data_IF_044477305428
#
_entry.id   IF_044477305428
#
_cell.length_a   1.000
_cell.length_b   1.000
_cell.length_c   1.000
_cell.angle_alpha   90.00
_cell.angle_beta   90.00
_cell.angle_gamma   90.00
#
_symmetry.space_group_name_H-M   'P 1'
#
loop_
_entity.id
_entity.type
_entity.pdbx_description
1 polymer ?
#
# COMPACT_ATOMS: atom_id res chain seq x y z
N UNK A 1 7.18 -4.21 -24.56
CA UNK A 1 7.55 -2.65 -23.92
C UNK A 1 6.23 -1.86 -23.67
N UNK A 2 5.10 -1.34 -22.94
CA UNK A 2 4.41 -0.43 -23.38
C UNK A 2 4.81 0.65 -23.79
N UNK A 3 4.34 1.75 -24.71
CA UNK A 3 4.51 2.39 -25.34
C UNK A 3 3.98 3.64 -23.86
N UNK A 4 4.58 3.52 -23.00
CA UNK A 4 4.05 4.67 -21.80
C UNK A 4 4.72 6.04 -23.09
N UNK A 5 3.75 6.86 -22.73
CA UNK A 5 3.98 8.57 -23.01
C UNK A 5 4.43 9.82 -22.14
N UNK A 6 4.97 9.99 -22.56
CA UNK A 6 5.52 11.70 -21.23
C UNK A 6 4.45 11.58 -19.64
N UNK A 7 3.63 12.12 -20.53
CA UNK A 7 2.09 12.95 -19.71
C UNK A 7 1.80 11.56 -18.68
N UNK A 8 1.38 10.09 -19.43
CA UNK A 8 1.28 9.28 -18.97
C UNK A 8 2.15 8.94 -17.86
N UNK A 9 3.55 8.62 -17.70
CA UNK A 9 4.67 8.35 -17.06
C UNK A 9 4.55 9.49 -15.70
N UNK A 10 4.51 10.66 -16.04
CA UNK A 10 4.56 12.12 -15.43
C UNK A 10 2.93 11.62 -14.18
N UNK A 11 2.09 11.18 -14.68
CA UNK A 11 0.74 11.08 -13.93
C UNK A 11 0.93 9.71 -13.02
N UNK A 12 1.50 8.76 -13.61
CA UNK A 12 2.18 7.85 -12.79
C UNK A 12 3.07 7.61 -11.78
N UNK A 13 4.05 8.33 -11.93
CA UNK A 13 5.00 8.97 -11.13
C UNK A 13 4.10 9.96 -9.71
N UNK A 14 3.42 11.02 -10.47
CA UNK A 14 2.36 11.57 -9.47
C UNK A 14 1.67 10.40 -8.28
N UNK A 15 0.86 9.30 -9.15
CA UNK A 15 0.17 8.15 -8.05
C UNK A 15 1.07 7.54 -7.40
N UNK A 16 2.32 7.30 -7.56
CA UNK A 16 3.03 6.28 -6.52
C UNK A 16 4.12 7.55 -5.56
N UNK A 17 4.14 8.90 -5.80
CA UNK A 17 4.15 10.13 -4.65
C UNK A 17 3.11 10.07 -3.81
N UNK A 18 1.79 10.04 -4.06
CA UNK A 18 0.71 9.87 -3.29
C UNK A 18 1.12 8.67 -2.49
N UNK A 19 0.88 7.51 -3.21
CA UNK A 19 1.25 6.19 -2.25
C UNK A 19 2.05 6.37 -1.20
N UNK A 20 3.50 6.85 -1.90
CA UNK A 20 4.36 7.00 -0.88
C UNK A 20 3.79 7.57 0.54
N UNK A 21 3.56 8.78 0.20
CA UNK A 21 2.93 9.70 1.56
C UNK A 21 1.86 8.80 2.06
N UNK A 22 1.07 8.10 1.66
CA UNK A 22 0.18 7.19 2.17
C UNK A 22 0.90 5.98 2.99
N UNK A 23 1.61 5.32 2.32
CA UNK A 23 2.61 4.22 3.16
C UNK A 23 3.26 4.72 4.34
N UNK A 24 4.05 5.91 4.04
CA UNK A 24 4.79 6.47 5.44
C UNK A 24 3.83 6.54 6.53
N UNK A 25 2.30 7.54 6.48
CA UNK A 25 1.22 8.14 7.19
C UNK A 25 1.20 6.53 7.84
N UNK A 26 0.69 5.59 7.37
CA UNK A 26 -0.25 4.42 8.06
C UNK A 26 1.14 3.08 8.86
N UNK A 27 1.95 3.76 8.17
CA UNK A 27 2.92 2.09 8.51
C UNK A 27 3.57 3.02 9.81
N UNK A 28 3.98 4.22 10.12
CA UNK A 28 4.32 5.01 11.42
C UNK A 28 2.90 4.80 12.11
N UNK A 29 1.40 4.83 11.84
CA UNK A 29 0.89 4.69 13.14
C UNK A 29 0.62 2.69 13.41
N UNK A 30 0.78 2.33 12.45
CA UNK A 30 0.81 0.67 12.75
C UNK A 30 1.50 0.04 13.39
N UNK A 31 3.29 0.89 13.30
CA UNK A 31 4.53 0.47 14.24
C UNK A 31 3.92 1.20 15.94
N UNK A 32 3.11 2.28 15.73
CA UNK A 32 3.29 2.60 17.17
C UNK A 32 1.89 1.71 17.91
N UNK A 33 0.66 1.30 17.09
CA UNK A 33 0.23 0.05 17.43
C UNK A 33 0.85 -1.22 17.66
N UNK A 34 1.52 -1.82 16.92
CA UNK A 34 2.59 -3.04 17.20
C UNK A 34 3.14 -2.38 18.59
N UNK A 35 4.04 -1.18 18.60
CA UNK A 35 4.75 -1.43 19.79
C UNK A 35 4.03 -2.02 21.30
N UNK A 36 2.50 -1.20 21.17
CA UNK A 36 1.98 -0.91 22.31
C UNK A 36 1.12 -2.25 22.47
N UNK A 37 0.60 -2.82 21.70
CA UNK A 37 -0.25 -4.33 21.65
C UNK A 37 0.54 -5.63 21.76
N UNK A 38 2.23 -4.96 21.28
CA UNK A 38 3.35 -6.17 21.86
C UNK A 38 3.33 -6.17 23.40
N UNK A 39 3.74 -5.20 23.62
CA UNK A 39 3.96 -4.99 25.42
C UNK A 39 2.59 -5.49 26.29
N UNK A 40 1.52 -5.16 25.66
CA UNK A 40 0.36 -5.62 26.60
C UNK A 40 -0.03 -7.04 26.56
N UNK A 41 0.32 -8.10 25.38
CA UNK A 41 0.57 -9.29 25.11
C UNK A 41 1.40 -10.08 26.15
N UNK A 42 2.76 -9.59 26.21
CA UNK A 42 4.08 -9.43 27.26
C UNK A 42 3.80 -9.30 28.55
N UNK A 43 2.59 -8.75 28.94
CA UNK A 43 2.05 -8.34 30.11
C UNK A 43 1.30 -9.91 30.91
N UNK A 44 1.92 -10.29 31.63
CA UNK A 44 0.81 -11.24 32.11
C UNK A 44 0.26 -10.95 33.27
N UNK A 45 0.10 -9.35 33.55
CA UNK A 45 -1.13 -9.41 33.87
C UNK A 45 -2.06 -8.43 32.91
N UNK A 46 -2.24 -8.05 31.84
CA UNK A 46 -2.83 -8.25 30.90
C UNK A 46 -4.21 -8.84 30.19
N UNK A 47 -5.15 -8.54 30.42
CA UNK A 47 -6.87 -9.93 29.08
C UNK A 47 -5.98 -9.92 28.06
N UNK A 48 -5.18 -9.48 27.68
CA UNK A 48 -5.37 -9.74 25.90
C UNK A 48 -4.04 -10.53 25.31
N UNK A 49 -4.63 -11.97 25.01
CA UNK A 49 -3.95 -13.04 24.70
C UNK A 49 -3.23 -13.03 23.49
N UNK A 50 -3.60 -12.07 22.59
CA UNK A 50 -3.39 -11.73 21.13
C UNK A 50 -3.87 -10.89 20.49
N UNK A 51 -3.13 -10.26 19.15
CA UNK A 51 -3.74 -8.94 18.61
C UNK A 51 -3.85 -9.48 17.05
N UNK A 52 -3.93 -8.58 16.21
CA UNK A 52 -3.73 -8.53 14.61
C UNK A 52 -3.77 -7.03 14.20
N UNK A 53 -3.21 -6.76 13.06
CA UNK A 53 -3.08 -5.60 12.64
C UNK A 53 -3.37 -5.95 11.09
N UNK A 54 -4.42 -5.59 10.58
CA UNK A 54 -5.06 -5.88 9.06
C UNK A 54 -4.85 -4.41 8.52
N UNK A 55 -4.13 -3.78 6.99
CA UNK A 55 -4.22 -2.87 6.29
C UNK A 55 -5.08 -3.34 5.50
N UNK A 56 -6.25 -2.62 4.73
CA UNK A 56 -6.80 -2.65 3.64
C UNK A 56 -6.81 -1.25 2.88
N UNK A 57 -6.21 -1.41 1.75
CA UNK A 57 -6.44 -0.34 1.01
C UNK A 57 -6.84 -0.15 -0.22
N UNK A 58 -8.11 0.14 -0.76
CA UNK A 58 -9.36 0.68 -1.73
C UNK A 58 -8.91 1.99 -2.72
N UNK A 59 -8.50 1.36 -3.94
CA UNK A 59 -7.93 2.17 -5.35
C UNK A 59 -9.43 2.26 -5.99
N UNK A 60 -9.91 3.87 -6.01
CA UNK A 60 -11.09 4.29 -6.85
C UNK A 60 -11.39 4.80 -7.97
N UNK A 61 -11.81 4.62 -8.84
CA UNK A 61 -12.27 5.52 -9.85
C UNK A 61 -11.66 6.67 -9.74
N UNK A 62 -11.49 7.86 -10.66
CA UNK A 62 -11.32 8.88 -10.69
C UNK A 62 -12.94 9.43 -11.61
N UNK A 63 -13.83 10.76 -10.40
CA UNK A 63 -14.83 10.96 -11.12
C UNK A 63 -14.78 11.17 -12.43
N UNK A 64 -13.84 11.56 -13.13
CA UNK A 64 -14.23 11.69 -14.61
C UNK A 64 -13.88 10.79 -15.60
N UNK A 65 -13.45 9.35 -15.08
CA UNK A 65 -13.70 8.17 -15.81
C UNK A 65 -15.08 7.67 -16.13
N UNK A 66 -15.32 7.34 -17.82
CA UNK A 66 -16.51 6.86 -18.39
C UNK A 66 -17.10 6.11 -18.04
N UNK A 67 -16.22 5.22 -16.58
CA UNK A 67 -16.75 4.02 -16.22
C UNK A 67 -17.46 4.15 -14.37
N UNK A 68 -17.14 5.37 -14.13
CA UNK A 68 -17.64 6.23 -12.89
C UNK A 68 -19.00 5.89 -12.87
N UNK A 69 -19.81 5.65 -11.94
CA UNK A 69 -21.00 6.09 -11.39
C UNK A 69 -20.73 6.16 -9.56
N UNK A 70 -21.85 7.61 -9.60
CA UNK A 70 -22.10 8.07 -8.32
C UNK A 70 -22.68 6.89 -7.05
N UNK A 71 -23.65 6.28 -7.74
CA UNK A 71 -24.10 5.35 -6.90
C UNK A 71 -23.12 3.82 -6.54
N UNK A 72 -21.77 3.87 -6.89
CA UNK A 72 -21.21 2.67 -6.57
C UNK A 72 -20.08 2.99 -5.97
N UNK A 73 -19.21 1.98 -5.13
CA UNK A 73 -17.80 2.18 -5.13
C UNK A 73 -17.12 2.49 -5.68
N UNK A 74 -16.76 2.30 -7.26
CA UNK A 74 -16.29 2.41 -7.76
C UNK A 74 -14.57 1.83 -8.12
N UNK A 75 -14.46 0.92 -7.28
CA UNK A 75 -13.02 0.13 -6.57
C UNK A 75 -12.48 -0.30 -7.96
N UNK A 76 -11.59 0.50 -8.74
CA UNK A 76 -10.67 -0.20 -9.26
C UNK A 76 -9.70 -1.62 -8.98
N UNK A 77 -9.30 -1.80 -7.74
CA UNK A 77 -8.20 -2.93 -6.81
C UNK A 77 -8.27 -2.38 -5.75
N UNK A 78 -8.01 -3.43 -4.88
CA UNK A 78 -7.69 -3.24 -2.98
C UNK A 78 -6.37 -4.20 -3.06
N UNK A 79 -5.52 -3.18 -2.05
CA UNK A 79 -4.30 -4.40 -1.60
C UNK A 79 -4.60 -4.54 -0.12
N UNK A 80 -4.31 -5.99 0.25
CA UNK A 80 -4.55 -6.43 1.63
C UNK A 80 -3.09 -6.12 2.32
N UNK A 81 -2.98 -5.88 3.67
CA UNK A 81 -1.11 -6.20 4.28
C UNK A 81 -1.59 -6.81 5.88
N UNK A 82 -0.56 -7.75 6.47
CA UNK A 82 -0.77 -8.31 7.20
C UNK A 82 0.13 -7.31 8.61
N UNK A 83 -0.09 -6.62 9.08
CA UNK A 83 0.88 -5.52 10.04
C UNK A 83 1.49 -6.03 11.01
N UNK A 84 0.85 -7.23 11.64
CA UNK A 84 1.49 -7.33 13.19
C UNK A 84 3.13 -7.94 12.91
N UNK A 85 3.59 -7.49 13.82
CA UNK A 85 5.33 -7.41 14.35
C UNK A 85 5.93 -6.70 13.48
N UNK A 86 5.26 -5.30 13.03
CA UNK A 86 6.21 -4.47 12.06
C UNK A 86 6.92 -3.30 12.35
N UNK A 87 6.73 -3.10 13.65
CA UNK A 87 7.74 -2.67 14.72
C UNK A 87 9.25 -3.83 15.07
N UNK A 88 9.59 -5.02 14.76
CA UNK A 88 10.25 -5.83 15.13
C UNK A 88 11.39 -6.25 13.58
N UNK A 89 10.35 -5.38 12.47
CA UNK A 89 11.28 -5.61 10.99
C UNK A 89 12.09 -4.44 11.16
N UNK A 90 13.58 -4.79 10.61
CA UNK A 90 14.33 -3.97 10.33
C UNK A 90 13.88 -3.18 9.18
N UNK A 91 14.02 -1.94 9.69
CA UNK A 91 13.62 -0.58 8.99
C UNK A 91 12.11 -0.23 8.17
N UNK A 92 10.94 -1.13 9.29
CA UNK A 92 9.95 -1.51 8.72
C UNK A 92 10.08 -2.22 7.12
N UNK A 93 10.77 -3.33 6.93
CA UNK A 93 10.72 -3.30 5.78
C UNK A 93 9.52 -4.50 5.39
N UNK A 94 8.62 -4.64 3.84
CA UNK A 94 9.25 -3.58 2.93
C UNK A 94 8.60 -2.33 2.35
N UNK A 95 7.93 -1.52 3.57
CA UNK A 95 7.65 -0.66 3.44
C UNK A 95 8.26 0.75 3.85
N UNK A 96 9.62 0.72 3.71
CA UNK A 96 10.82 1.18 3.57
C UNK A 96 10.79 2.65 2.67
N UNK A 97 11.16 3.95 2.92
CA UNK A 97 11.45 4.83 1.75
C UNK A 97 12.75 4.89 1.43
N UNK A 98 13.29 3.86 2.07
CA UNK A 98 14.40 3.54 1.50
C UNK A 98 14.77 2.21 0.74
N UNK A 99 13.76 0.81 -0.04
CA UNK A 99 13.89 0.81 -0.01
C UNK A 99 12.81 0.72 -1.72
N UNK A 100 13.55 0.88 -2.79
CA UNK A 100 13.14 1.01 -3.96
C UNK A 100 12.40 -0.57 -4.65
N UNK A 101 11.15 -0.50 -4.94
CA UNK A 101 10.34 -1.70 -5.02
C UNK A 101 10.56 -1.81 -6.80
N UNK A 102 11.02 -1.57 -7.42
CA UNK A 102 11.03 -1.25 -9.48
C UNK A 102 12.02 -2.35 -9.61
N UNK A 103 10.76 -3.23 -10.05
CA UNK A 103 11.30 -4.27 -10.89
C UNK A 103 11.81 -4.04 -12.35
N UNK A 104 11.85 -3.05 -12.99
CA UNK A 104 12.11 -2.97 -14.01
C UNK A 104 13.56 -2.37 -14.15
N UNK A 105 14.36 -2.41 -13.36
CA UNK A 105 15.55 -1.79 -13.09
C UNK A 105 16.70 -2.33 -13.86
N UNK A 106 16.68 -3.64 -14.31
CA UNK A 106 16.90 -4.19 -14.79
C UNK A 106 16.76 -4.31 -16.66
N UNK A 107 15.35 -4.03 -17.04
CA UNK A 107 15.40 -4.02 -17.96
C UNK A 107 15.49 -2.31 -19.13
N UNK A 108 16.39 -2.99 -20.14
CA UNK A 108 16.94 -1.79 -21.19
C UNK A 108 16.42 -1.02 -21.38
N UNK A 109 15.61 -0.96 -21.98
CA UNK A 109 14.09 -0.06 -22.59
C UNK A 109 13.39 0.46 -21.53
N UNK A 110 13.35 -0.32 -20.79
CA UNK A 110 12.09 0.04 -19.82
C UNK A 110 11.87 1.45 -19.67
N UNK A 111 10.54 2.61 -19.39
CA UNK A 111 10.18 3.15 -19.49
C UNK A 111 10.00 4.05 -18.25
N UNK A 112 10.09 3.01 -17.25
CA UNK A 112 10.35 3.39 -15.85
C UNK A 112 11.44 2.72 -15.08
N UNK A 113 12.34 2.33 -15.97
CA UNK A 113 13.88 1.61 -15.29
C UNK A 113 14.41 2.15 -13.92
N UNK A 114 14.33 4.01 -14.36
CA UNK A 114 15.62 4.39 -13.40
C UNK A 114 14.57 5.20 -12.30
N UNK A 115 13.09 4.87 -12.27
CA UNK A 115 12.16 5.51 -10.93
C UNK A 115 12.56 4.59 -9.59
N UNK A 116 12.37 5.42 -8.42
CA UNK A 116 11.55 4.97 -7.44
C UNK A 116 9.87 4.37 -7.18
N UNK A 117 10.08 3.47 -6.79
CA UNK A 117 8.43 2.81 -6.63
C UNK A 117 8.59 2.43 -5.25
N UNK A 118 7.85 2.92 -4.71
CA UNK A 118 7.11 2.56 -3.38
C UNK A 118 7.10 1.59 -3.33
N UNK A 119 6.42 0.17 -2.25
CA UNK A 119 5.88 -0.93 -2.23
C UNK A 119 4.42 -1.02 -2.91
N UNK A 120 3.49 0.05 -2.39
CA UNK A 120 2.72 0.10 -2.59
C UNK A 120 2.12 0.30 -4.28
N UNK A 121 2.99 1.02 -4.74
CA UNK A 121 2.85 0.95 -6.22
C UNK A 121 3.44 -0.19 -6.77
N UNK A 122 4.13 0.01 -6.61
CA UNK A 122 4.98 -1.72 -6.85
C UNK A 122 3.94 -3.11 -6.64
N UNK A 123 2.78 -2.97 -5.60
CA UNK A 123 2.01 -4.10 -5.40
C UNK A 123 0.75 -4.16 -6.92
N UNK A 124 0.28 -2.68 -6.96
CA UNK A 124 -0.08 -2.54 -7.92
C UNK A 124 0.44 -3.49 -9.28
N UNK A 125 0.73 -3.46 -10.09
CA UNK A 125 1.53 -3.88 -11.02
C UNK A 125 1.91 -5.22 -11.00
N UNK A 126 2.29 -5.67 -10.17
CA UNK A 126 3.41 -6.48 -9.82
C UNK A 126 2.75 -7.94 -9.24
N UNK A 127 1.16 -7.51 -8.11
CA UNK A 127 0.80 -8.51 -7.56
C UNK A 127 -0.62 -8.34 -7.70
N UNK A 128 -0.89 -7.61 -7.84
CA UNK A 128 -2.73 -6.95 -8.73
C UNK A 128 -2.49 -6.87 -10.30
N UNK A 129 -1.36 -7.09 -10.43
CA UNK A 129 -1.64 -7.60 -12.20
C UNK A 129 -1.94 -6.15 -13.02
N UNK A 130 -2.52 -4.95 -12.21
CA UNK A 130 -2.64 -4.02 -13.23
C UNK A 130 -1.92 -3.40 -14.08
N UNK A 131 -2.19 -3.33 -15.32
CA UNK A 131 -1.72 -2.52 -16.22
C UNK A 131 -1.68 -1.23 -16.13
N UNK A 132 -0.63 -0.07 -16.86
CA UNK A 132 -0.30 1.48 -16.72
C UNK A 132 -1.88 1.37 -16.88
N UNK A 133 -2.30 1.58 -18.59
CA UNK A 133 -3.72 2.01 -18.37
C UNK A 133 -4.83 2.17 -17.00
N UNK A 134 -4.83 0.75 -16.10
CA UNK A 134 -5.83 0.75 -15.05
C UNK A 134 -5.39 1.32 -13.77
N UNK A 135 -3.87 1.82 -13.78
CA UNK A 135 -3.38 2.23 -12.70
C UNK A 135 -3.96 3.60 -13.15
N UNK A 136 -3.75 4.34 -14.20
CA UNK A 136 -4.34 5.30 -14.56
C UNK A 136 -5.23 5.88 -14.16
N UNK A 137 -6.67 5.25 -14.43
CA UNK A 137 -7.78 5.70 -13.78
C UNK A 137 -8.47 5.50 -12.26
N UNK A 138 -6.64 5.53 -11.36
CA UNK A 138 -7.24 5.39 -9.94
C UNK A 138 -7.09 7.23 -9.80
N UNK A 139 -8.53 7.72 -9.12
CA UNK A 139 -8.21 8.98 -8.56
C UNK A 139 -7.88 8.85 -7.24
N UNK A 140 -8.70 8.13 -6.37
CA UNK A 140 -8.84 8.20 -4.75
C UNK A 140 -8.30 7.22 -3.35
N UNK A 141 -8.19 7.19 -3.03
CA UNK A 141 -7.71 5.63 -2.10
C UNK A 141 -8.47 6.34 -0.76
N UNK A 142 -9.24 5.03 -0.34
CA UNK A 142 -9.82 4.51 0.96
C UNK A 142 -8.86 3.26 1.35
N UNK A 143 -8.19 3.39 2.80
CA UNK A 143 -7.71 3.15 3.33
C UNK A 143 -8.22 2.57 4.76
N UNK A 144 -8.52 1.50 5.75
CA UNK A 144 -8.70 1.15 6.51
C UNK A 144 -7.65 0.13 7.44
N UNK A 145 -7.26 0.82 8.85
CA UNK A 145 -6.26 0.17 9.32
C UNK A 145 -7.03 -0.39 10.90
N UNK A 146 -7.23 -2.02 10.72
CA UNK A 146 -8.21 -2.65 11.64
C UNK A 146 -7.40 -3.66 12.63
N UNK A 147 -7.93 -3.12 14.05
CA UNK A 147 -6.74 -3.96 15.04
C UNK A 147 -8.16 -4.78 15.71
N UNK A 148 -7.37 -6.59 15.63
CA UNK A 148 -8.54 -7.38 15.93
C UNK A 148 -7.64 -7.62 17.81
N UNK A 149 -8.46 -7.45 18.47
CA UNK A 149 -7.93 -7.80 19.70
C UNK A 149 -8.67 -9.42 20.05
N UNK A 150 -7.70 -10.28 20.40
CA UNK A 150 -8.08 -12.09 20.80
C UNK A 150 -7.78 -12.35 21.86
N UNK A 151 -8.73 -13.53 22.42
CA UNK A 151 -8.69 -13.45 23.95
C UNK A 151 -8.99 -14.83 23.37
N UNK A 152 -8.70 -16.12 24.73
CA UNK A 152 -8.73 -17.35 24.45
C UNK A 152 -9.26 -17.99 25.67
N UNK A 153 -10.01 -18.85 25.61
CA UNK A 153 -10.76 -19.55 26.78
C UNK A 153 -10.63 -21.16 26.69
#
# INVERSE_FOLDING_TARGET
>A
MQNLSKTQKVRLLKLNLRLQNLQEKIIKEAVKLDIELSKRVADETDILDDYEIDLKIHFILRKDDENYKEDDDNFVTEINEYLKGISKKSNTYPWSLEDNQNEFRGWENHPMKNDYHCWWFHCLYDHNHLEWEDMLKIGEFWSDLKVYYQYFD
#
